data_IF_818973199493
#
_entry.id   IF_818973199493
#
_cell.length_a   1.000
_cell.length_b   1.000
_cell.length_c   1.000
_cell.angle_alpha   90.00
_cell.angle_beta   90.00
_cell.angle_gamma   90.00
#
_symmetry.space_group_name_H-M   'P 1'
#
loop_
_entity.id
_entity.type
_entity.pdbx_description
1 polymer ?
#
# COMPACT_ATOMS: atom_id res chain seq x y z
N UNK A 1 6.26 15.23 0.17
CA UNK A 1 7.44 14.84 0.23
C UNK A 1 7.49 14.09 1.28
N UNK A 2 8.15 12.36 1.60
CA UNK A 2 8.08 11.63 2.22
C UNK A 2 9.29 11.29 2.26
N UNK A 3 9.24 10.31 3.38
CA UNK A 3 10.84 9.39 3.45
C UNK A 3 11.03 7.89 2.92
N UNK A 4 12.25 7.96 2.05
CA UNK A 4 12.26 6.60 1.53
C UNK A 4 12.65 5.26 2.34
N UNK A 5 12.52 4.58 1.62
CA UNK A 5 13.24 3.13 2.69
C UNK A 5 14.89 3.69 2.69
N UNK A 6 15.59 3.08 3.84
CA UNK A 6 16.69 2.95 4.42
C UNK A 6 17.24 4.81 4.93
N UNK A 7 15.94 5.67 4.73
CA UNK A 7 16.34 7.32 4.78
C UNK A 7 15.88 7.14 6.20
N UNK A 8 16.92 8.03 7.02
CA UNK A 8 17.00 9.03 7.80
C UNK A 8 17.32 10.72 7.62
N UNK A 9 15.74 10.68 8.28
CA UNK A 9 15.20 12.29 8.66
C UNK A 9 15.64 12.53 9.79
N UNK A 10 15.74 14.20 10.14
CA UNK A 10 15.36 14.96 11.46
C UNK A 10 15.05 16.20 10.97
N UNK A 11 13.79 15.74 11.96
CA UNK A 11 12.74 16.63 12.47
C UNK A 11 13.15 17.67 13.48
N UNK A 12 12.75 18.65 13.40
CA UNK A 12 12.79 19.87 14.81
C UNK A 12 11.17 19.97 14.96
N UNK A 13 10.65 19.91 15.82
CA UNK A 13 9.17 19.76 16.19
C UNK A 13 8.79 20.66 17.47
N UNK A 14 8.44 22.02 16.80
CA UNK A 14 8.40 22.99 18.60
C UNK A 14 7.49 22.82 18.96
N UNK A 15 6.89 23.19 20.38
CA UNK A 15 6.58 22.73 21.29
C UNK A 15 5.18 22.36 20.63
N UNK A 16 4.13 23.24 20.44
CA UNK A 16 2.74 23.38 19.84
C UNK A 16 2.48 22.28 19.38
N UNK A 17 3.33 21.74 18.60
CA UNK A 17 3.21 20.12 17.53
C UNK A 17 3.88 19.10 18.40
N UNK A 18 4.36 19.19 19.77
CA UNK A 18 5.17 18.30 20.73
C UNK A 18 4.61 17.96 22.11
N UNK A 19 4.95 18.51 23.10
CA UNK A 19 3.88 18.55 24.47
C UNK A 19 3.73 19.10 25.20
N UNK A 20 3.77 20.98 23.74
CA UNK A 20 3.20 21.98 24.27
C UNK A 20 3.79 22.80 25.89
N UNK A 21 2.72 23.55 26.53
CA UNK A 21 2.91 24.58 27.86
C UNK A 21 2.81 23.10 29.03
N UNK A 22 2.36 21.85 28.35
CA UNK A 22 2.63 20.68 30.22
C UNK A 22 4.05 20.19 30.02
N UNK A 23 4.59 19.90 29.08
CA UNK A 23 5.84 19.20 28.60
C UNK A 23 5.27 17.64 29.05
N UNK A 24 6.15 16.63 29.46
CA UNK A 24 5.76 15.39 29.42
C UNK A 24 6.60 14.98 30.36
N UNK A 25 6.45 15.04 32.44
CA UNK A 25 7.06 14.62 33.36
C UNK A 25 7.61 13.05 33.23
N UNK A 26 6.79 12.57 32.50
CA UNK A 26 7.21 10.66 32.39
C UNK A 26 8.40 10.56 31.37
N UNK A 27 8.95 11.33 30.65
CA UNK A 27 9.74 11.39 29.75
C UNK A 27 11.13 12.22 29.82
N UNK A 28 10.53 13.13 30.96
CA UNK A 28 11.61 14.19 31.49
C UNK A 28 11.59 15.15 30.31
N UNK A 29 10.38 15.43 29.56
CA UNK A 29 10.89 16.81 28.93
C UNK A 29 10.04 17.54 29.22
N UNK A 30 10.15 18.78 29.52
CA UNK A 30 9.82 19.69 30.23
C UNK A 30 9.06 20.77 29.21
N UNK A 31 7.89 21.77 30.06
CA UNK A 31 7.33 22.40 28.99
C UNK A 31 7.71 23.58 28.47
N UNK A 32 6.93 23.44 27.09
CA UNK A 32 7.68 24.47 25.70
C UNK A 32 8.65 23.96 25.39
N UNK A 33 8.99 23.06 25.28
CA UNK A 33 9.81 22.37 24.57
C UNK A 33 9.92 21.82 22.93
N UNK A 34 11.54 22.52 22.33
CA UNK A 34 11.51 22.17 21.20
C UNK A 34 12.19 20.82 20.77
N UNK A 35 11.66 20.06 20.28
CA UNK A 35 12.06 18.46 20.17
C UNK A 35 12.87 18.38 19.40
N UNK A 36 14.04 17.50 18.73
CA UNK A 36 14.37 17.23 17.74
C UNK A 36 14.40 15.91 17.86
N UNK A 37 13.50 14.91 16.75
CA UNK A 37 13.49 13.82 16.11
C UNK A 37 14.38 13.25 15.22
N UNK A 38 15.13 12.07 15.48
CA UNK A 38 15.60 11.61 14.25
C UNK A 38 15.10 10.24 13.90
N UNK A 39 14.33 10.52 12.97
CA UNK A 39 13.60 9.00 12.12
C UNK A 39 14.54 8.15 11.30
N UNK A 40 14.36 7.18 11.21
CA UNK A 40 14.95 5.72 10.24
C UNK A 40 13.57 4.88 9.67
N UNK A 41 13.51 4.81 8.33
CA UNK A 41 12.65 4.38 7.55
C UNK A 41 13.35 3.21 7.22
N UNK A 42 12.91 2.01 8.02
CA UNK A 42 13.96 0.85 7.52
C UNK A 42 13.11 -0.20 6.41
N UNK A 43 12.01 -0.30 6.37
CA UNK A 43 11.30 -0.95 5.25
C UNK A 43 9.54 -0.51 5.78
N UNK A 44 9.02 -0.31 4.41
CA UNK A 44 7.74 0.14 4.29
C UNK A 44 7.20 -1.22 3.24
N UNK A 45 6.24 -2.38 4.18
CA UNK A 45 6.05 -3.13 2.83
C UNK A 45 4.33 -3.32 3.50
N UNK A 46 3.40 -2.38 2.54
CA UNK A 46 2.18 -2.44 2.72
C UNK A 46 1.53 -3.68 2.17
N UNK A 47 0.98 -5.14 3.16
CA UNK A 47 0.07 -5.59 2.94
C UNK A 47 -1.38 -5.28 3.66
N UNK A 48 -2.01 -5.19 2.35
CA UNK A 48 -3.26 -4.90 2.42
C UNK A 48 -4.44 -6.09 2.66
N UNK A 49 -5.25 -6.16 3.01
CA UNK A 49 -6.07 -6.54 2.84
C UNK A 49 -7.67 -6.11 2.03
N UNK A 50 -7.57 -6.36 0.68
CA UNK A 50 -8.60 -5.96 -0.27
C UNK A 50 -10.33 -6.22 -0.15
N UNK A 51 -10.29 -7.30 0.65
CA UNK A 51 -11.90 -7.72 0.96
C UNK A 51 -12.44 -6.63 1.74
N UNK A 52 -13.74 -6.80 1.32
CA UNK A 52 -14.67 -5.94 1.98
C UNK A 52 -15.23 -6.48 3.23
N UNK A 53 -15.28 -7.50 3.42
CA UNK A 53 -15.31 -8.58 4.84
C UNK A 53 -14.30 -8.78 5.96
N UNK A 54 -12.96 -8.19 5.40
CA UNK A 54 -11.69 -8.00 6.31
C UNK A 54 -11.37 -9.46 6.54
N UNK A 55 -11.72 -10.40 5.80
CA UNK A 55 -11.22 -11.87 6.43
C UNK A 55 -10.49 -12.67 6.06
N UNK A 56 -9.29 -11.58 5.36
CA UNK A 56 -7.41 -12.27 5.15
C UNK A 56 -7.38 -13.04 3.98
N UNK A 57 -8.52 -13.19 3.17
CA UNK A 57 -8.79 -14.20 1.88
C UNK A 57 -7.96 -13.77 0.52
N UNK A 58 -8.25 -12.23 0.64
CA UNK A 58 -7.23 -11.85 -0.66
C UNK A 58 -6.09 -10.29 0.03
N UNK A 59 -4.84 -10.71 0.11
CA UNK A 59 -4.17 -9.91 0.38
C UNK A 59 -3.08 -9.52 -0.62
N UNK A 60 -3.14 -7.96 -0.51
CA UNK A 60 -2.09 -7.26 -1.94
C UNK A 60 -1.01 -6.92 -0.97
N UNK A 61 -0.02 -6.84 -1.93
CA UNK A 61 2.00 -7.08 -1.69
C UNK A 61 1.77 -5.72 -2.14
N UNK A 62 2.43 -4.55 -2.05
CA UNK A 62 2.82 -3.63 -3.07
C UNK A 62 4.33 -3.85 -3.14
N UNK A 63 5.00 -4.83 -4.31
CA UNK A 63 6.27 -4.23 -4.61
C UNK A 63 6.82 -3.48 -4.73
N UNK A 64 6.14 -2.23 -5.45
CA UNK A 64 7.17 -1.37 -6.44
C UNK A 64 5.79 0.00 -6.91
N UNK A 65 5.68 0.81 -5.75
CA UNK A 65 5.24 2.35 -5.47
C UNK A 65 4.75 3.02 -7.11
N UNK A 66 3.87 3.25 -7.40
CA UNK A 66 3.67 3.96 -8.88
C UNK A 66 4.11 5.32 -8.51
N UNK A 67 4.46 5.96 -9.79
CA UNK A 67 5.05 7.63 -9.80
C UNK A 67 3.90 8.30 -9.98
N UNK A 68 2.80 7.89 -9.86
CA UNK A 68 1.71 9.18 -9.77
C UNK A 68 0.51 8.20 -8.83
N UNK A 69 -0.19 9.27 -8.43
CA UNK A 69 -1.37 8.70 -7.05
C UNK A 69 -2.85 8.77 -8.06
N UNK A 70 -2.50 8.70 -9.63
CA UNK A 70 -3.73 8.53 -10.30
C UNK A 70 -4.13 7.28 -10.12
N UNK A 71 -5.58 6.93 -10.31
CA UNK A 71 -6.27 5.27 -10.37
C UNK A 71 -7.16 5.42 -11.10
N UNK A 72 -6.54 3.98 -12.30
CA UNK A 72 -7.96 4.31 -13.21
C UNK A 72 -9.30 3.94 -13.04
N UNK A 73 -10.09 4.33 -13.86
CA UNK A 73 -11.73 4.21 -13.70
C UNK A 73 -12.28 3.20 -14.31
N UNK A 74 -13.67 2.88 -13.40
CA UNK A 74 -14.47 2.19 -14.69
C UNK A 74 -14.34 2.67 -16.07
N UNK A 75 -14.07 1.71 -17.52
CA UNK A 75 -14.31 2.24 -18.67
C UNK A 75 -12.94 2.78 -18.64
N UNK A 76 -11.82 2.66 -18.00
CA UNK A 76 -10.42 3.02 -18.89
C UNK A 76 -9.92 1.41 -19.17
N UNK A 77 -9.32 2.14 -20.26
CA UNK A 77 -7.93 0.99 -20.40
C UNK A 77 -6.54 1.47 -20.17
N UNK A 78 -6.30 0.09 -19.73
CA UNK A 78 -5.04 -0.49 -19.17
C UNK A 78 -4.36 -1.60 -19.39
N UNK A 79 -2.95 -1.40 -19.69
CA UNK A 79 -2.14 -2.41 -19.67
C UNK A 79 -1.65 -2.92 -18.44
N UNK A 80 -1.76 -4.37 -18.65
CA UNK A 80 -0.95 -5.50 -17.51
C UNK A 80 -0.68 -6.09 -17.60
N UNK A 81 0.26 -7.10 -16.60
CA UNK A 81 1.04 -7.85 -16.72
C UNK A 81 0.62 -8.68 -15.30
N UNK A 82 0.53 -10.26 -15.29
CA UNK A 82 0.22 -11.15 -14.53
C UNK A 82 0.95 -12.40 -14.37
N UNK A 83 1.26 -12.98 -13.68
CA UNK A 83 1.75 -14.30 -12.74
C UNK A 83 0.75 -14.50 -11.73
N UNK A 84 -0.11 -16.20 -12.18
CA UNK A 84 -0.34 -16.85 -11.76
C UNK A 84 0.32 -18.31 -11.14
N UNK A 85 0.68 -18.45 -10.10
CA UNK A 85 1.30 -19.18 -9.67
C UNK A 85 0.80 -20.11 -7.87
N UNK A 86 0.72 -21.07 -7.66
CA UNK A 86 0.61 -21.63 -6.17
C UNK A 86 1.60 -21.09 -5.44
N UNK A 87 0.92 -20.67 -3.87
CA UNK A 87 1.80 -20.42 -2.72
C UNK A 87 2.74 -21.59 -2.34
N UNK A 88 1.87 -22.31 -2.29
CA UNK A 88 2.64 -23.75 -2.05
C UNK A 88 3.83 -24.68 -2.36
N UNK A 89 4.23 -24.07 -3.68
CA UNK A 89 4.94 -25.04 -4.36
C UNK A 89 5.64 -24.26 -5.54
N UNK A 90 5.08 -23.13 -5.64
CA UNK A 90 5.82 -21.83 -7.01
C UNK A 90 5.11 -22.66 -8.56
N UNK A 91 4.08 -23.27 -8.27
CA UNK A 91 4.11 -24.08 -9.44
C UNK A 91 3.12 -23.03 -10.42
N UNK A 92 3.28 -22.54 -11.75
CA UNK A 92 2.98 -21.37 -12.60
C UNK A 92 1.81 -22.22 -13.68
N UNK A 93 1.05 -21.44 -13.00
CA UNK A 93 -0.50 -21.85 -14.28
C UNK A 93 -0.71 -21.11 -15.49
N UNK A 94 -0.31 -19.52 -15.23
CA UNK A 94 -0.73 -18.75 -16.06
C UNK A 94 0.43 -17.52 -16.16
N UNK A 95 0.81 -17.17 -17.15
CA UNK A 95 1.81 -16.09 -16.79
C UNK A 95 1.92 -15.34 -18.47
N UNK A 96 1.31 -13.71 -18.35
CA UNK A 96 1.15 -13.13 -19.61
C UNK A 96 2.21 -11.68 -19.08
N UNK A 97 2.85 -11.41 -20.25
CA UNK A 97 3.39 -10.35 -19.63
C UNK A 97 2.90 -8.86 -20.54
N UNK A 98 2.25 -9.05 -21.12
CA UNK A 98 1.38 -8.29 -21.74
C UNK A 98 -0.21 -8.21 -21.72
N UNK A 99 -1.30 -7.67 -21.44
CA UNK A 99 -2.43 -7.78 -22.01
C UNK A 99 -3.29 -6.23 -21.82
N UNK A 100 -4.13 -6.06 -22.47
CA UNK A 100 -4.89 -4.60 -22.62
C UNK A 100 -6.08 -4.84 -21.98
N UNK A 101 -7.34 -4.38 -20.94
CA UNK A 101 -7.99 -4.58 -20.46
C UNK A 101 -8.93 -3.55 -20.37
N UNK A 102 -10.32 -3.70 -20.69
CA UNK A 102 -11.00 -2.28 -20.24
C UNK A 102 -11.35 -2.52 -18.61
N UNK A 103 -10.98 -1.16 -17.54
CA UNK A 103 -11.70 -1.70 -16.53
C UNK A 103 -13.39 -1.93 -15.95
N UNK A 104 -13.44 -2.79 -15.42
CA UNK A 104 -15.22 -3.26 -15.05
C UNK A 104 -15.58 -4.05 -16.57
N UNK A 105 -14.67 -4.28 -17.24
CA UNK A 105 -15.29 -5.32 -18.17
C UNK A 105 -14.92 -6.42 -18.43
N UNK A 106 -14.17 -6.43 -17.36
CA UNK A 106 -13.43 -8.32 -17.26
C UNK A 106 -14.57 -9.30 -17.32
N UNK A 107 -14.45 -10.23 -17.98
CA UNK A 107 -15.16 -11.83 -17.88
C UNK A 107 -15.26 -12.21 -16.23
N UNK A 108 -16.41 -12.57 -15.36
CA UNK A 108 -16.29 -12.58 -14.09
C UNK A 108 -14.85 -13.93 -13.85
N UNK A 109 -14.39 -14.38 -14.32
CA UNK A 109 -13.46 -15.38 -13.92
C UNK A 109 -12.03 -14.64 -13.97
N UNK A 110 -12.15 -13.31 -15.09
CA UNK A 110 -11.24 -12.90 -14.49
C UNK A 110 -10.94 -11.43 -13.79
N UNK A 111 -12.17 -11.13 -13.17
CA UNK A 111 -12.19 -9.47 -12.53
C UNK A 111 -11.60 -9.46 -11.30
N UNK A 112 -11.03 -11.25 -10.91
CA UNK A 112 -10.56 -11.33 -9.48
C UNK A 112 -9.13 -10.60 -9.35
N UNK A 113 -8.13 -11.13 -10.61
CA UNK A 113 -7.21 -10.52 -10.59
C UNK A 113 -7.59 -8.57 -11.10
N UNK A 114 -8.00 -8.01 -11.92
CA UNK A 114 -8.26 -6.73 -11.81
C UNK A 114 -8.42 -6.01 -10.85
N UNK A 115 -8.74 -6.82 -10.14
CA UNK A 115 -9.06 -6.15 -8.38
C UNK A 115 -8.02 -5.92 -7.79
N UNK A 116 -6.98 -6.38 -8.11
CA UNK A 116 -5.47 -6.03 -7.39
C UNK A 116 -4.82 -5.21 -8.39
N UNK A 117 -5.23 -4.82 -9.37
CA UNK A 117 -4.58 -3.56 -10.49
C UNK A 117 -5.31 -2.41 -10.21
N UNK A 118 -6.05 -2.53 -9.35
CA UNK A 118 -6.89 -0.73 -9.17
C UNK A 118 -7.19 -0.50 -7.96
N UNK A 119 -6.37 0.69 -7.35
CA UNK A 119 -6.32 0.33 -5.77
C UNK A 119 -7.48 0.82 -5.30
N UNK A 120 -8.54 -0.21 -4.71
CA UNK A 120 -9.46 -0.18 -3.70
C UNK A 120 -10.88 0.10 -4.40
N UNK A 121 -11.32 -1.32 -5.87
CA UNK A 121 -12.99 -1.18 -5.63
C UNK A 121 -13.34 -2.53 -5.93
N UNK A 122 -14.35 -2.97 -5.36
CA UNK A 122 -15.10 -3.92 -5.32
C UNK A 122 -14.79 -5.35 -5.61
N UNK A 123 -14.69 -6.49 -4.59
CA UNK A 123 -16.07 -7.45 -4.19
C UNK A 123 -15.98 -8.34 -5.49
N UNK A 124 -15.17 -9.46 -5.96
CA UNK A 124 -15.35 -10.42 -5.68
C UNK A 124 -14.48 -11.20 -5.97
N UNK A 125 -14.21 -12.54 -5.22
CA UNK A 125 -13.38 -14.37 -4.91
C UNK A 125 -12.19 -14.04 -5.43
N UNK A 126 -11.06 -14.36 -4.60
CA UNK A 126 -9.94 -15.42 -4.35
C UNK A 126 -9.26 -15.41 -5.76
N UNK A 127 -7.93 -14.49 -5.54
CA UNK A 127 -6.76 -15.34 -5.90
C UNK A 127 -5.77 -15.26 -4.88
N UNK A 128 -5.86 -16.30 -3.86
CA UNK A 128 -4.64 -16.97 -2.78
C UNK A 128 -4.69 -18.06 -3.34
#
# INVERSE_FOLDING_TARGET
CGMGEGEVAQFTVPPDAAFGSEGNAKLGVPPDSTLVIKVTLKKYVTFEDITTSGDGTCIRRIEKRGHTDEHPHKGDECVISYKLASLQDNTVYQQMDERIIVVGEMPERQRNATRILCGGAYADRVIE
#
